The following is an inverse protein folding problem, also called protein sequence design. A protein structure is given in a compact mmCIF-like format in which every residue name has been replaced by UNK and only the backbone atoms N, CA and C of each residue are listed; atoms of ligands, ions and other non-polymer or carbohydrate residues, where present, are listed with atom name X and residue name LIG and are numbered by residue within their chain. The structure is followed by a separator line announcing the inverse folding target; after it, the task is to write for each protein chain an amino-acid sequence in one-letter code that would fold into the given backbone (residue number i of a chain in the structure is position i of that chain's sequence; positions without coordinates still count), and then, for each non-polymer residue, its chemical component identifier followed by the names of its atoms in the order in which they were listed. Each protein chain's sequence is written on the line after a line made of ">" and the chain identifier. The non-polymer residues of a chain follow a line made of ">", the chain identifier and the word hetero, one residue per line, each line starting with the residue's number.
data_IF_774071446332
#
_entry.id   IF_774071446332
#
_cell.length_a   1.000
_cell.length_b   1.000
_cell.length_c   1.000
_cell.angle_alpha   90.00
_cell.angle_beta   90.00
_cell.angle_gamma   90.00
#
_symmetry.space_group_name_H-M   'P 1'
#
loop_
_entity.id
_entity.type
_entity.pdbx_description
1 polymer ?
#
# COMPACT_ATOMS: atom_id res chain seq x y z
N UNK A 1 -12.46 9.95 -17.59
CA UNK A 1 -12.29 10.07 -16.55
C UNK A 1 -10.99 10.34 -15.95
N UNK A 2 -10.90 11.28 -15.18
CA UNK A 2 -9.50 11.71 -13.94
C UNK A 2 -9.94 10.79 -12.82
N UNK A 3 -9.02 10.27 -12.52
CA UNK A 3 -8.61 9.06 -11.25
C UNK A 3 -9.09 9.61 -9.57
N UNK A 4 -8.87 11.10 -9.90
CA UNK A 4 -9.08 11.51 -8.93
C UNK A 4 -10.57 12.21 -8.43
N UNK A 5 -11.94 11.77 -9.94
CA UNK A 5 -13.42 11.98 -9.81
C UNK A 5 -13.66 10.88 -8.50
N UNK A 6 -12.96 9.76 -8.73
CA UNK A 6 -13.15 9.14 -7.18
C UNK A 6 -13.03 8.96 -5.99
N UNK A 7 -12.32 10.32 -5.67
CA UNK A 7 -11.83 10.47 -4.29
C UNK A 7 -12.41 11.96 -3.62
N UNK A 8 -12.74 11.95 -2.51
CA UNK A 8 -12.78 13.23 -1.62
C UNK A 8 -11.73 14.08 -1.87
N UNK A 9 -11.72 15.55 -1.45
CA UNK A 9 -10.69 16.37 -1.82
C UNK A 9 -9.26 16.32 -0.99
N UNK A 10 -10.07 16.33 0.47
CA UNK A 10 -9.11 15.75 1.33
C UNK A 10 -8.49 14.42 1.42
N UNK A 11 -8.35 13.49 0.37
CA UNK A 11 -7.83 12.34 0.09
C UNK A 11 -6.78 12.65 -0.98
N UNK A 12 -6.89 13.53 -1.62
CA UNK A 12 -6.02 14.46 -3.09
C UNK A 12 -4.73 13.94 -2.87
N UNK A 13 -4.27 14.44 -1.30
CA UNK A 13 -2.84 14.38 -0.95
C UNK A 13 -1.95 13.24 -1.16
N UNK A 14 -3.40 12.11 -0.51
CA UNK A 14 -2.66 10.64 -0.07
C UNK A 14 -2.69 10.21 -1.86
N UNK A 15 -3.79 10.08 -2.01
CA UNK A 15 -3.57 9.52 -4.14
C UNK A 15 -2.45 10.31 -4.56
N UNK A 16 -1.90 11.28 -4.28
CA UNK A 16 -0.66 11.75 -5.19
C UNK A 16 0.43 10.91 -4.81
N UNK A 17 0.48 10.69 -3.68
CA UNK A 17 1.51 9.92 -2.68
C UNK A 17 1.71 8.76 -3.16
N UNK A 18 0.27 8.13 -3.38
CA UNK A 18 0.36 6.77 -4.14
C UNK A 18 0.61 6.46 -5.53
N UNK A 19 0.15 7.30 -6.36
CA UNK A 19 0.85 7.73 -7.59
C UNK A 19 2.31 7.49 -7.86
N UNK A 20 3.00 8.36 -6.44
CA UNK A 20 4.64 8.29 -6.65
C UNK A 20 5.05 6.85 -6.48
N UNK A 21 4.46 6.27 -5.50
CA UNK A 21 4.57 5.04 -5.23
C UNK A 21 4.70 3.97 -5.98
N UNK A 22 3.76 3.76 -7.11
CA UNK A 22 3.27 3.08 -8.07
C UNK A 22 4.50 3.24 -9.20
N UNK A 23 4.77 5.08 -9.36
CA UNK A 23 5.82 5.06 -9.89
C UNK A 23 7.14 4.30 -10.04
N UNK A 24 7.37 4.48 -8.61
CA UNK A 24 8.41 3.82 -8.30
C UNK A 24 8.92 2.71 -8.26
N UNK A 25 7.77 1.90 -8.39
CA UNK A 25 8.03 0.60 -8.29
C UNK A 25 8.06 -0.47 -10.08
N UNK A 26 6.87 0.73 -10.83
CA UNK A 26 6.97 0.80 -12.19
C UNK A 26 9.17 0.77 -12.62
N UNK A 27 9.88 1.93 -11.99
CA UNK A 27 10.74 1.82 -12.19
C UNK A 27 12.07 1.01 -10.95
N UNK A 28 11.30 -0.34 -10.66
CA UNK A 28 11.89 -1.44 -9.78
C UNK A 28 12.38 -0.94 -8.57
N UNK A 29 11.49 -0.12 -7.37
CA UNK A 29 11.89 0.17 -6.49
C UNK A 29 10.91 0.13 -5.46
N UNK A 30 10.73 -0.99 -4.73
CA UNK A 30 9.65 -1.44 -3.65
C UNK A 30 9.58 0.00 -2.70
N UNK A 31 8.21 0.22 -2.16
CA UNK A 31 8.16 0.80 -1.46
C UNK A 31 6.93 -0.17 0.06
N UNK A 32 7.49 0.46 1.00
CA UNK A 32 6.90 -0.14 2.41
C UNK A 32 5.94 1.72 3.22
N UNK A 33 4.96 0.97 3.19
CA UNK A 33 4.29 2.27 3.72
C UNK A 33 4.21 2.34 4.89
N UNK A 34 4.23 3.22 6.08
CA UNK A 34 3.52 2.91 7.30
C UNK A 34 1.93 2.58 7.82
N UNK A 35 2.02 2.50 8.77
CA UNK A 35 0.86 1.98 8.81
C UNK A 35 -0.79 2.27 8.14
N UNK A 36 -1.52 1.96 7.65
CA UNK A 36 -2.41 2.63 6.53
C UNK A 36 -3.73 2.06 7.29
N UNK A 37 -4.86 2.95 7.27
CA UNK A 37 -6.11 3.06 7.91
C UNK A 37 -6.92 2.20 6.80
N UNK A 38 -7.98 1.56 6.89
CA UNK A 38 -8.77 0.63 5.76
C UNK A 38 -9.51 1.84 4.87
N UNK A 39 -9.69 3.07 4.79
CA UNK A 39 -9.63 4.18 3.82
C UNK A 39 -8.67 4.31 2.76
N UNK A 40 -6.95 4.49 3.40
CA UNK A 40 -5.80 4.54 3.10
C UNK A 40 -5.64 3.07 2.12
N UNK A 41 -5.85 2.20 2.74
CA UNK A 41 -5.91 0.67 2.19
C UNK A 41 -6.73 0.44 0.62
N UNK A 42 -7.86 0.80 0.63
CA UNK A 42 -8.87 1.35 -0.48
C UNK A 42 -8.47 2.13 -1.37
N UNK A 43 -7.95 3.46 -1.29
CA UNK A 43 -6.69 3.94 -1.93
C UNK A 43 -6.08 3.15 -2.79
N UNK A 44 -5.30 2.46 -1.95
CA UNK A 44 -3.91 2.25 -2.24
C UNK A 44 -4.01 0.91 -3.46
N UNK A 45 -5.51 0.36 -2.87
CA UNK A 45 -5.56 -0.97 -3.63
C UNK A 45 -6.57 -0.05 -5.39
N UNK A 46 -7.06 0.91 -5.06
CA UNK A 46 -7.64 1.25 -6.47
C UNK A 46 -6.65 2.16 -7.71
N UNK A 47 -6.29 2.43 -6.37
CA UNK A 47 -4.94 3.51 -7.49
C UNK A 47 -3.89 2.44 -7.92
N UNK A 48 -3.36 1.47 -7.28
CA UNK A 48 -2.33 0.38 -8.22
C UNK A 48 -2.93 -0.44 -9.51
N UNK A 49 -4.05 -0.75 -9.44
CA UNK A 49 -5.06 -1.49 -9.76
C UNK A 49 -4.35 -2.78 -10.36
N UNK A 50 -4.15 -3.47 -11.68
CA UNK A 50 -3.76 -4.89 -11.93
C UNK A 50 -2.86 -4.37 -13.25
N UNK A 51 -1.73 -4.79 -12.91
CA UNK A 51 -0.65 -4.17 -14.28
C UNK A 51 0.85 -4.81 -13.61
N UNK A 52 1.50 -4.50 -14.25
CA UNK A 52 2.73 -4.30 -13.80
C UNK A 52 3.61 -4.43 -11.98
N UNK A 53 2.44 -3.64 -11.24
CA UNK A 53 2.71 -2.93 -9.68
C UNK A 53 2.15 -4.33 -9.61
N UNK A 54 2.57 -4.60 -8.26
CA UNK A 54 1.61 -5.63 -7.12
C UNK A 54 1.62 -4.69 -5.79
N UNK A 55 0.40 -4.91 -5.26
CA UNK A 55 0.45 -4.31 -3.53
C UNK A 55 0.09 -5.83 -2.89
N UNK A 56 0.71 -5.27 -1.78
CA UNK A 56 0.12 -6.71 -0.50
C UNK A 56 0.10 -5.67 0.74
N UNK A 57 -0.84 -6.33 1.62
CA UNK A 57 -1.07 -5.70 2.83
C UNK A 57 -0.63 -6.62 4.04
N UNK A 58 -0.04 -6.18 5.54
CA UNK A 58 0.21 -7.04 6.25
C UNK A 58 0.15 -6.44 7.80
N UNK A 59 -0.28 -6.17 8.64
CA UNK A 59 -0.08 -6.09 10.05
C UNK A 59 -0.49 -7.14 11.01
N UNK A 60 0.63 -7.85 10.50
CA UNK A 60 0.87 -9.00 11.53
C UNK A 60 -0.26 -9.84 12.55
N UNK A 61 -1.62 -9.38 12.19
CA UNK A 61 -2.87 -10.62 12.54
C UNK A 61 -3.68 -10.24 11.53
N UNK A 62 -4.26 -11.53 10.98
CA UNK A 62 -5.57 -11.66 9.98
C UNK A 62 -6.34 -10.39 10.23
N UNK A 63 -6.86 -9.81 11.22
CA UNK A 63 -8.02 -8.97 12.04
C UNK A 63 -7.47 -7.88 11.82
N UNK A 64 -5.94 -7.74 11.65
CA UNK A 64 -5.55 -6.51 12.24
C UNK A 64 -6.36 -4.90 10.96
N UNK A 65 -6.88 -3.77 11.76
CA UNK A 65 -7.46 -2.64 10.76
C UNK A 65 -6.14 -1.76 10.07
N UNK A 66 -4.88 -1.63 10.70
CA UNK A 66 -4.11 -1.07 10.39
C UNK A 66 -3.02 -2.31 9.78
N UNK A 67 -2.78 -1.38 8.88
CA UNK A 67 -1.89 -2.52 7.83
C UNK A 67 -0.81 -1.82 7.09
N UNK A 68 0.28 -2.35 6.65
CA UNK A 68 1.23 -1.71 6.04
C UNK A 68 1.04 -2.41 4.68
N UNK A 69 1.18 -0.92 3.57
CA UNK A 69 1.70 -2.16 2.53
C UNK A 69 2.95 -1.93 1.89
N UNK A 70 3.13 -2.97 1.01
CA UNK A 70 4.35 -3.39 0.37
C UNK A 70 3.96 -2.86 -1.19
N UNK A 71 4.53 -2.10 -1.57
CA UNK A 71 4.21 -1.67 -2.92
C UNK A 71 5.29 -1.93 -4.15
N UNK A 72 5.23 -2.41 -4.92
CA UNK A 72 6.81 -3.11 -5.64
C UNK A 72 5.86 -3.76 -7.39
N UNK A 73 7.52 -4.18 -7.86
CA UNK A 73 6.86 -4.75 -9.39
C UNK A 73 6.51 -5.92 -9.35
N UNK A 74 5.46 -6.22 -9.97
CA UNK A 74 4.80 -7.53 -9.97
C UNK A 74 5.71 -9.11 -10.08
N UNK A 75 6.69 -8.77 -10.38
CA UNK A 75 7.74 -9.92 -11.10
C UNK A 75 8.45 -10.28 -9.92
N UNK A 76 8.06 -9.45 -8.65
CA UNK A 76 9.41 -9.73 -7.70
C UNK A 76 8.56 -10.52 -6.88
N UNK A 77 9.19 -11.74 -5.95
CA UNK A 77 8.61 -12.18 -4.89
C UNK A 77 8.57 -11.65 -3.24
N UNK A 78 7.89 -11.65 -3.04
CA UNK A 78 8.13 -10.61 -0.77
C UNK A 78 7.60 -11.71 -0.53
N UNK A 79 8.15 -11.57 1.45
CA UNK A 79 7.93 -12.20 2.42
C UNK A 79 7.22 -11.63 3.00
N UNK A 80 7.15 -12.59 4.42
CA UNK A 80 6.59 -11.61 5.29
C UNK A 80 6.84 -10.57 6.37
N UNK A 81 8.82 -11.04 6.02
CA UNK A 81 9.57 -10.03 6.77
C UNK A 81 9.75 -8.80 6.15
N UNK A 82 9.59 -8.58 4.86
CA UNK A 82 9.77 -7.20 4.22
C UNK A 82 8.33 -5.91 4.51
N UNK A 83 7.30 -6.51 5.69
CA UNK A 83 6.57 -5.68 6.02
C UNK A 83 7.10 -5.13 7.38
N UNK A 84 7.89 -5.84 8.13
CA UNK A 84 9.46 -5.38 8.84
C UNK A 84 7.90 -5.13 10.18
N UNK A 85 6.82 -5.77 10.44
CA UNK A 85 5.67 -6.15 11.76
C UNK A 85 6.34 -6.94 13.11
N UNK A 86 5.98 -6.28 13.93
CA UNK A 86 5.92 -7.25 15.51
C UNK A 86 5.61 -7.02 16.14
N UNK A 87 4.63 -8.31 16.37
CA UNK A 87 3.72 -8.27 17.54
C UNK A 87 3.98 -8.16 18.91
N UNK A 88 3.58 -7.27 19.78
CA UNK A 88 4.42 -6.87 21.53
C UNK A 88 3.30 -7.51 21.92
N UNK A 89 3.52 -8.62 22.98
CA UNK A 89 3.00 -9.30 24.12
C UNK A 89 3.18 -7.85 25.59
N UNK A 90 1.87 -7.78 26.04
CA UNK A 90 1.92 -6.59 27.29
C UNK A 90 1.33 -7.33 28.10
N UNK A 91 2.15 -7.58 29.27
CA UNK A 91 1.74 -8.10 30.57
C UNK A 91 1.12 -6.99 31.53
#
# INVERSE_FOLDING_TARGET
>A
MSIYEHFRPDEEVFVDKVLEWKRAAEYHQAKLTDFLDPRQQQIVTMVIGQGDVAVQFDGATPHAERKRALIYPDYLVVNEEEFQVEVLEID
#
